data_IF_177103554486
#
_entry.id   IF_177103554486
#
_cell.length_a   1.000
_cell.length_b   1.000
_cell.length_c   1.000
_cell.angle_alpha   90.00
_cell.angle_beta   90.00
_cell.angle_gamma   90.00
#
_symmetry.space_group_name_H-M   'P 1'
#
loop_
_entity.id
_entity.type
_entity.pdbx_description
1 polymer ?
#
# COMPACT_ATOMS: atom_id res chain seq x y z
N UNK A 1 8.62 4.43 -23.16
CA UNK A 1 8.16 5.32 -22.05
C UNK A 1 7.56 6.21 -21.98
N UNK A 2 6.04 5.81 -21.20
CA UNK A 2 5.07 6.97 -21.59
C UNK A 2 5.32 8.27 -20.70
N UNK A 3 5.61 9.20 -21.54
CA UNK A 3 5.83 10.74 -20.87
C UNK A 3 4.37 11.45 -20.60
N UNK A 4 3.73 10.87 -19.83
CA UNK A 4 2.18 11.54 -19.36
C UNK A 4 2.94 12.67 -18.53
N UNK A 5 2.31 14.06 -18.56
CA UNK A 5 2.59 14.91 -17.69
C UNK A 5 1.65 14.55 -16.39
N UNK A 6 1.58 15.21 -15.14
CA UNK A 6 1.25 15.26 -14.21
C UNK A 6 -0.64 15.77 -14.17
N UNK A 7 -0.59 16.33 -14.93
CA UNK A 7 -2.32 16.95 -15.27
C UNK A 7 -2.99 16.01 -15.99
N UNK A 8 -2.67 14.96 -16.92
CA UNK A 8 -3.36 14.26 -17.97
C UNK A 8 -3.21 12.82 -16.71
N UNK A 9 -2.84 12.40 -16.11
CA UNK A 9 -2.94 11.59 -15.20
C UNK A 9 -4.09 11.87 -13.91
N UNK A 10 -3.67 13.27 -13.51
CA UNK A 10 -4.94 13.22 -12.53
C UNK A 10 -6.47 13.53 -13.32
N UNK A 11 -6.09 13.97 -14.49
CA UNK A 11 -7.23 13.58 -15.51
C UNK A 11 -8.00 12.11 -15.71
N UNK A 12 -7.01 10.85 -15.88
CA UNK A 12 -7.41 10.16 -15.79
C UNK A 12 -8.02 9.39 -14.43
N UNK A 13 -7.55 9.76 -13.31
CA UNK A 13 -7.78 9.58 -11.96
C UNK A 13 -9.42 10.27 -11.91
N UNK A 14 -9.76 11.51 -12.19
CA UNK A 14 -10.54 12.10 -12.33
C UNK A 14 -11.72 11.10 -13.23
N UNK A 15 -11.77 11.03 -14.45
CA UNK A 15 -12.35 10.29 -15.04
C UNK A 15 -12.87 9.05 -14.76
N UNK A 16 -11.63 8.23 -14.13
CA UNK A 16 -12.19 6.68 -13.49
C UNK A 16 -12.79 6.47 -12.36
N UNK A 17 -13.15 7.64 -11.72
CA UNK A 17 -14.02 8.01 -10.55
C UNK A 17 -15.61 8.13 -10.84
N UNK A 18 -15.90 8.52 -12.23
CA UNK A 18 -17.07 8.74 -12.88
C UNK A 18 -17.48 7.61 -13.65
N UNK A 19 -18.87 6.92 -12.93
CA UNK A 19 -19.75 6.27 -13.76
C UNK A 19 -20.35 6.52 -14.73
N UNK A 20 -21.11 8.26 -14.63
CA UNK A 20 -21.28 8.68 -15.91
C UNK A 20 -20.77 9.71 -16.68
N UNK A 21 -21.11 10.03 -17.90
CA UNK A 21 -20.38 11.22 -18.43
C UNK A 21 -20.52 12.14 -18.47
N UNK A 22 -19.42 13.16 -18.31
CA UNK A 22 -19.08 14.31 -17.40
C UNK A 22 -19.00 15.37 -18.63
N UNK A 23 -18.85 16.49 -18.84
CA UNK A 23 -18.72 17.31 -19.44
C UNK A 23 -17.15 18.03 -19.68
N UNK A 24 -16.79 18.29 -20.88
CA UNK A 24 -15.01 18.76 -20.75
C UNK A 24 -15.13 19.96 -19.27
N UNK A 25 -16.10 21.01 -19.44
CA UNK A 25 -16.25 21.65 -18.19
C UNK A 25 -15.87 21.53 -16.71
N UNK A 26 -16.50 20.20 -16.12
CA UNK A 26 -16.59 19.42 -15.00
C UNK A 26 -14.94 19.55 -14.29
N UNK A 27 -14.14 18.74 -15.40
CA UNK A 27 -12.60 18.38 -15.45
C UNK A 27 -11.46 19.54 -15.73
N UNK A 28 -11.92 20.35 -16.65
CA UNK A 28 -11.46 22.12 -16.40
C UNK A 28 -11.61 22.47 -15.58
N UNK A 29 -12.35 22.84 -14.47
CA UNK A 29 -12.64 23.09 -13.19
C UNK A 29 -12.07 22.33 -12.51
N UNK A 30 -12.24 21.48 -11.96
CA UNK A 30 -11.12 20.44 -10.92
C UNK A 30 -9.61 20.34 -11.19
N UNK A 31 -8.90 20.73 -12.47
CA UNK A 31 -7.97 20.92 -12.79
C UNK A 31 -7.37 22.48 -12.89
N UNK A 32 -7.89 23.40 -12.91
CA UNK A 32 -8.15 24.52 -13.11
C UNK A 32 -7.25 25.17 -14.45
N UNK A 33 -7.79 24.83 -15.23
CA UNK A 33 -7.22 24.76 -16.76
C UNK A 33 -8.86 24.85 -18.12
N UNK A 34 -8.59 25.30 -19.18
CA UNK A 34 -9.17 25.53 -20.31
C UNK A 34 -10.02 24.24 -20.94
N UNK A 35 -10.86 24.55 -21.25
CA UNK A 35 -11.98 23.40 -22.05
C UNK A 35 -10.83 22.86 -23.19
N UNK A 36 -10.38 23.36 -23.71
CA UNK A 36 -9.50 23.35 -25.07
C UNK A 36 -8.35 22.74 -24.29
N UNK A 37 -7.55 22.57 -23.07
CA UNK A 37 -6.54 22.08 -22.95
C UNK A 37 -7.16 20.59 -22.58
N UNK A 38 -8.52 20.33 -21.62
CA UNK A 38 -8.87 19.27 -21.73
C UNK A 38 -9.01 17.90 -22.90
N UNK A 39 -9.25 19.01 -24.14
CA UNK A 39 -9.49 18.37 -25.26
C UNK A 39 -8.55 17.53 -26.14
N UNK A 40 -7.73 18.64 -25.51
CA UNK A 40 -5.83 18.04 -25.96
C UNK A 40 -5.51 16.90 -25.38
N UNK A 41 -5.25 17.24 -23.95
CA UNK A 41 -5.28 16.01 -23.45
C UNK A 41 -5.89 14.69 -23.73
N UNK A 42 -6.82 14.75 -23.72
CA UNK A 42 -8.05 13.45 -24.08
C UNK A 42 -7.63 12.87 -25.84
N UNK A 43 -7.06 13.94 -26.44
CA UNK A 43 -6.85 13.40 -27.74
C UNK A 43 -5.15 13.10 -27.51
N UNK A 44 -4.51 13.12 -26.66
CA UNK A 44 -3.44 12.26 -26.24
C UNK A 44 -3.19 11.10 -25.83
N UNK A 45 -4.24 11.60 -24.45
CA UNK A 45 -4.43 9.90 -23.84
C UNK A 45 -5.19 8.66 -24.16
N UNK A 46 -5.94 9.04 -25.68
CA UNK A 46 -7.17 8.02 -26.36
C UNK A 46 -5.69 6.65 -26.84
N UNK A 47 -4.63 7.20 -27.34
CA UNK A 47 -3.78 5.58 -27.96
C UNK A 47 -3.13 5.30 -26.93
N UNK A 48 -2.80 5.96 -25.63
CA UNK A 48 -2.43 5.62 -24.06
C UNK A 48 -3.33 4.73 -23.62
N UNK A 49 -4.41 4.65 -23.30
CA UNK A 49 -5.54 4.24 -22.30
C UNK A 49 -6.01 2.77 -23.14
N UNK A 50 -6.00 2.45 -24.44
CA UNK A 50 -6.12 1.86 -25.52
C UNK A 50 -5.40 0.45 -25.61
N UNK A 51 -3.86 0.71 -24.84
CA UNK A 51 -2.58 -0.29 -24.31
C UNK A 51 -3.25 -0.94 -23.40
N UNK A 52 -4.22 -0.41 -22.33
CA UNK A 52 -4.96 -1.40 -20.96
C UNK A 52 -6.27 -1.50 -21.37
N UNK A 53 -6.67 -2.07 -22.86
CA UNK A 53 -7.96 -2.14 -23.11
C UNK A 53 -9.21 -1.34 -22.94
N UNK A 54 -8.54 0.16 -22.19
CA UNK A 54 -9.47 1.02 -21.89
C UNK A 54 -9.82 1.72 -22.47
N UNK A 55 -10.96 2.41 -23.00
CA UNK A 55 -11.56 3.27 -23.95
C UNK A 55 -11.82 4.44 -23.44
N UNK A 56 -11.35 5.73 -24.03
CA UNK A 56 -11.50 7.59 -23.60
C UNK A 56 -12.84 7.88 -24.55
N UNK A 57 -14.17 7.73 -24.36
CA UNK A 57 -15.86 8.01 -25.15
C UNK A 57 -16.05 9.16 -25.09
N UNK A 58 -15.90 9.54 -25.85
CA UNK A 58 -16.57 11.55 -25.86
C UNK A 58 -17.62 11.50 -27.22
N UNK A 59 -19.21 11.16 -25.85
CA UNK A 59 -20.39 11.20 -26.57
C UNK A 59 -20.72 12.82 -26.91
N UNK A 60 -20.82 13.68 -28.31
CA UNK A 60 -21.46 15.05 -28.30
C UNK A 60 -22.11 15.31 -27.44
N UNK A 61 -22.41 16.26 -27.22
CA UNK A 61 -23.24 16.96 -26.10
C UNK A 61 -23.70 16.78 -24.73
N UNK A 62 -22.99 15.04 -24.62
CA UNK A 62 -23.00 14.39 -23.27
C UNK A 62 -22.01 14.45 -22.40
N UNK A 63 -21.03 14.03 -23.05
CA UNK A 63 -19.57 14.54 -22.17
C UNK A 63 -18.45 13.40 -22.34
N UNK A 64 -17.70 13.25 -21.47
CA UNK A 64 -16.19 12.37 -21.80
C UNK A 64 -16.35 11.24 -20.63
N UNK A 65 -16.25 9.78 -20.76
CA UNK A 65 -16.10 8.93 -20.18
C UNK A 65 -15.35 7.93 -20.03
N UNK A 66 -14.52 7.17 -19.10
CA UNK A 66 -13.08 6.40 -19.43
C UNK A 66 -14.31 4.22 -19.13
N UNK A 67 -14.35 3.43 -20.08
CA UNK A 67 -14.79 2.88 -20.58
C UNK A 67 -13.91 1.68 -20.44
N UNK A 68 -14.26 0.21 -19.90
CA UNK A 68 -13.57 -0.67 -19.76
C UNK A 68 -13.85 -1.57 -18.66
N UNK A 69 -12.59 -2.68 -18.56
CA UNK A 69 -13.07 -3.46 -17.32
C UNK A 69 -12.34 -3.08 -16.19
N UNK A 70 -12.83 -3.44 -14.47
CA UNK A 70 -12.34 -2.29 -13.93
C UNK A 70 -11.06 -2.63 -13.62
N UNK A 71 -10.72 -3.94 -13.69
CA UNK A 71 -9.63 -4.84 -13.37
C UNK A 71 -8.57 -3.78 -14.58
N UNK A 72 -8.68 -3.43 -15.73
CA UNK A 72 -8.08 -2.91 -16.64
C UNK A 72 -7.80 -1.39 -16.68
N UNK A 73 -8.66 -0.41 -16.25
CA UNK A 73 -8.75 0.82 -15.50
C UNK A 73 -7.91 0.64 -14.39
N UNK A 74 -7.64 0.18 -13.23
CA UNK A 74 -6.79 -0.45 -11.95
C UNK A 74 -5.56 -0.81 -12.72
N UNK A 75 -5.12 -1.16 -13.14
CA UNK A 75 -4.15 -1.61 -14.06
C UNK A 75 -3.51 -0.45 -14.41
N UNK A 76 -4.07 0.16 -15.50
CA UNK A 76 -3.96 1.37 -16.51
C UNK A 76 -3.20 2.55 -15.10
N UNK A 77 -4.07 2.34 -13.87
CA UNK A 77 -3.86 3.57 -13.32
C UNK A 77 -2.64 3.74 -12.35
N UNK A 78 -2.26 2.34 -12.25
CA UNK A 78 -0.75 2.18 -11.25
C UNK A 78 0.00 2.11 -12.08
N UNK A 79 0.36 1.24 -13.44
CA UNK A 79 1.55 1.25 -14.44
C UNK A 79 1.67 3.13 -14.74
N UNK A 80 0.54 3.93 -14.67
CA UNK A 80 0.93 5.29 -14.79
C UNK A 80 1.16 6.11 -13.83
N UNK A 81 1.20 5.50 -12.52
CA UNK A 81 1.78 6.06 -11.34
C UNK A 81 2.90 5.22 -10.76
N UNK A 82 3.33 4.16 -11.29
CA UNK A 82 4.74 3.59 -11.30
C UNK A 82 5.88 4.56 -11.86
N UNK A 83 5.42 5.20 -13.12
CA UNK A 83 6.21 5.94 -14.18
C UNK A 83 5.95 7.33 -13.58
N UNK A 84 5.46 7.66 -12.75
CA UNK A 84 4.72 9.09 -12.70
C UNK A 84 5.50 9.71 -11.64
N UNK A 85 6.03 9.32 -10.45
CA UNK A 85 6.32 10.51 -9.51
C UNK A 85 6.97 11.29 -10.27
N UNK A 86 6.77 12.39 -10.32
CA UNK A 86 7.83 13.56 -11.04
C UNK A 86 9.05 13.28 -9.86
N UNK A 87 10.17 13.55 -11.05
CA UNK A 87 11.43 13.97 -10.61
C UNK A 87 11.48 14.34 -9.02
N UNK A 88 10.80 15.65 -9.29
CA UNK A 88 10.89 16.29 -7.89
C UNK A 88 10.31 15.60 -7.02
N UNK A 89 9.09 14.96 -6.77
CA UNK A 89 8.37 13.97 -5.87
C UNK A 89 9.32 13.05 -5.48
N UNK A 90 10.18 12.16 -6.16
CA UNK A 90 11.27 11.13 -5.67
C UNK A 90 12.20 11.88 -5.28
N UNK A 91 12.17 13.27 -4.93
CA UNK A 91 13.37 13.46 -4.19
C UNK A 91 13.48 14.39 -2.99
N UNK A 92 11.61 14.14 -2.70
CA UNK A 92 10.70 14.74 -1.72
C UNK A 92 11.95 14.31 -0.31
N UNK A 93 11.74 14.58 0.87
CA UNK A 93 11.94 14.34 2.54
C UNK A 93 11.05 12.82 2.62
N UNK A 94 9.78 13.56 2.53
CA UNK A 94 8.83 12.14 2.42
C UNK A 94 8.66 10.90 1.87
N UNK A 95 9.06 10.98 0.89
CA UNK A 95 9.18 9.77 -0.35
C UNK A 95 10.56 9.10 -0.25
N UNK A 96 11.69 10.04 0.53
CA UNK A 96 12.82 9.31 1.01
C UNK A 96 12.67 8.10 2.43
N UNK A 97 11.69 8.98 2.54
CA UNK A 97 11.63 8.64 4.46
C UNK A 97 10.72 6.64 4.20
N UNK A 98 9.41 7.04 3.28
CA UNK A 98 9.18 6.02 2.71
C UNK A 98 9.90 5.05 2.03
N UNK A 99 10.99 5.26 1.37
CA UNK A 99 11.51 4.57 0.95
C UNK A 99 12.44 3.75 1.76
N UNK A 100 13.44 4.04 2.19
CA UNK A 100 13.95 3.79 3.64
C UNK A 100 13.41 3.29 4.26
N UNK A 101 11.87 3.54 4.59
CA UNK A 101 11.17 2.29 5.48
C UNK A 101 10.94 1.06 5.03
N UNK A 102 10.82 0.75 3.44
CA UNK A 102 10.32 -0.13 2.86
C UNK A 102 11.75 -1.04 2.87
N UNK A 103 12.63 -0.58 2.20
CA UNK A 103 13.85 -1.36 2.09
C UNK A 103 14.10 -2.17 3.34
N UNK A 104 14.10 -1.46 4.45
CA UNK A 104 14.67 -2.33 5.74
C UNK A 104 13.48 -2.80 6.18
N UNK A 105 11.89 -2.35 6.22
CA UNK A 105 10.80 -3.26 6.91
C UNK A 105 10.92 -4.40 5.87
N UNK A 106 10.30 -4.21 4.60
CA UNK A 106 9.73 -5.04 3.72
C UNK A 106 10.33 -5.85 2.94
N UNK A 107 11.46 -5.10 2.25
CA UNK A 107 12.26 -5.80 1.43
C UNK A 107 13.13 -6.40 2.28
N UNK A 108 13.83 -5.79 3.53
CA UNK A 108 14.60 -7.13 4.45
C UNK A 108 16.07 -6.46 3.95
N UNK A 109 15.99 -5.07 3.37
CA UNK A 109 17.19 -4.87 2.04
C UNK A 109 18.35 -4.37 3.54
N UNK A 110 19.49 -4.54 3.15
CA UNK A 110 20.45 -3.67 4.01
C UNK A 110 21.11 -2.55 2.80
N UNK A 111 20.78 -1.76 3.54
CA UNK A 111 21.02 -0.18 3.08
C UNK A 111 21.86 0.60 3.55
N UNK A 112 22.81 1.22 3.44
CA UNK A 112 24.01 1.68 3.87
C UNK A 112 23.57 3.58 3.60
N UNK A 113 24.48 4.85 4.81
CA UNK A 113 23.76 5.93 4.55
C UNK A 113 24.26 6.22 2.92
N UNK A 114 25.22 6.08 2.32
CA UNK A 114 26.00 6.52 1.06
C UNK A 114 25.49 6.05 0.23
N UNK A 115 25.00 4.43 0.17
CA UNK A 115 23.84 3.85 -1.01
C UNK A 115 22.75 5.25 -1.03
N UNK A 116 21.94 5.24 0.29
CA UNK A 116 20.97 6.05 -0.30
C UNK A 116 21.37 7.85 -0.07
N UNK A 117 22.96 8.00 0.31
CA UNK A 117 22.86 9.61 -0.11
C UNK A 117 23.34 9.68 -1.71
N UNK A 118 23.83 8.69 -2.62
CA UNK A 118 24.07 8.53 -4.08
C UNK A 118 22.62 8.56 -4.84
N UNK A 119 21.52 8.21 -4.34
CA UNK A 119 20.23 7.54 -5.01
C UNK A 119 19.44 8.51 -4.54
N UNK A 120 19.34 9.28 -3.49
CA UNK A 120 18.40 10.80 -3.63
C UNK A 120 19.61 11.95 -3.39
N UNK A 121 20.44 11.87 -3.78
CA UNK A 121 21.68 13.02 -3.91
C UNK A 121 21.39 14.10 -2.75
N UNK A 122 21.45 14.11 -1.36
CA UNK A 122 21.22 14.49 0.00
C UNK A 122 22.49 13.80 0.61
N UNK A 123 22.52 15.02 1.88
CA UNK A 123 23.87 14.76 2.81
C UNK A 123 23.78 13.93 3.58
N UNK A 124 25.05 13.31 4.11
CA UNK A 124 24.32 12.22 5.44
C UNK A 124 23.82 12.68 6.30
N UNK A 125 23.88 14.13 6.99
CA UNK A 125 23.40 15.07 7.66
C UNK A 125 22.06 14.43 7.49
N UNK A 126 21.45 14.73 6.14
CA UNK A 126 19.82 14.79 6.19
C UNK A 126 19.40 13.72 5.98
N UNK A 127 20.07 12.49 5.97
CA UNK A 127 19.30 10.83 5.94
C UNK A 127 19.95 10.87 7.95
N UNK A 128 20.45 11.47 8.61
CA UNK A 128 20.03 11.33 9.93
C UNK A 128 19.01 11.80 10.68
N UNK A 129 18.65 12.98 9.60
CA UNK A 129 17.30 14.11 10.49
C UNK A 129 16.20 13.11 9.52
N UNK A 130 15.98 12.41 8.72
CA UNK A 130 14.80 11.58 8.31
C UNK A 130 15.09 10.38 9.08
N UNK A 131 15.72 9.48 9.70
CA UNK A 131 15.94 8.58 10.82
C UNK A 131 15.72 8.94 11.68
N UNK A 132 15.75 10.31 12.49
CA UNK A 132 14.85 10.54 13.34
C UNK A 132 13.84 10.98 13.51
N UNK A 133 13.05 11.46 12.23
CA UNK A 133 11.54 11.54 11.83
C UNK A 133 10.91 10.34 12.33
N UNK A 134 11.17 9.64 10.96
CA UNK A 134 11.03 7.93 11.07
C UNK A 134 10.87 7.55 12.76
N UNK A 135 12.00 7.55 13.32
CA UNK A 135 12.20 6.83 14.86
C UNK A 135 10.63 7.64 15.97
N UNK A 136 11.12 8.76 15.31
CA UNK A 136 9.75 9.69 16.31
C UNK A 136 8.51 9.09 15.88
N UNK A 137 8.42 8.34 14.68
CA UNK A 137 6.51 8.00 13.85
C UNK A 137 6.40 6.93 14.26
N UNK A 138 7.34 5.60 14.85
CA UNK A 138 7.35 4.37 14.99
C UNK A 138 7.46 4.13 16.55
N UNK A 139 8.44 4.84 17.29
CA UNK A 139 8.63 4.93 18.73
C UNK A 139 7.81 5.16 19.40
N UNK A 140 6.13 5.80 19.07
CA UNK A 140 5.62 6.21 19.81
C UNK A 140 4.76 5.73 20.60
N UNK A 141 5.09 4.06 20.44
CA UNK A 141 4.19 3.01 21.45
C UNK A 141 5.12 1.56 21.59
N UNK A 142 6.30 2.18 21.54
CA UNK A 142 7.55 0.71 20.99
C UNK A 142 8.77 0.75 21.27
N UNK A 143 9.54 0.16 21.99
CA UNK A 143 11.14 0.01 21.59
C UNK A 143 12.16 -0.12 20.75
N UNK A 144 10.97 -0.20 19.22
CA UNK A 144 11.64 -0.19 17.87
C UNK A 144 11.71 1.42 17.35
N UNK A 145 13.24 1.11 16.71
CA UNK A 145 14.01 2.04 15.93
C UNK A 145 14.65 1.48 15.12
N UNK A 146 15.00 2.45 13.36
CA UNK A 146 16.02 2.78 12.90
C UNK A 146 17.27 2.73 13.60
N UNK A 147 18.58 2.10 13.59
CA UNK A 147 19.60 2.58 13.81
C UNK A 147 20.70 2.47 12.73
N UNK A 148 21.41 3.18 12.49
CA UNK A 148 22.80 3.53 11.39
C UNK A 148 23.85 2.67 12.12
N UNK A 149 24.09 1.40 11.93
CA UNK A 149 25.72 0.41 12.52
C UNK A 149 26.17 0.32 11.20
N UNK A 150 27.26 -0.50 11.36
CA UNK A 150 28.30 -1.06 10.50
C UNK A 150 27.67 -1.68 9.63
N UNK A 151 27.28 -2.48 9.55
CA UNK A 151 26.33 -2.67 8.24
C UNK A 151 25.27 -1.90 7.78
N UNK A 152 24.71 -1.04 8.18
CA UNK A 152 24.19 0.24 7.34
C UNK A 152 23.02 0.12 8.04
N UNK A 153 21.61 1.05 7.99
CA UNK A 153 20.68 1.36 8.12
C UNK A 153 19.64 0.01 8.45
N UNK A 154 19.30 -0.09 10.02
CA UNK A 154 18.72 -1.49 10.45
C UNK A 154 17.28 -1.04 11.09
N UNK A 155 16.65 -1.94 11.61
CA UNK A 155 15.24 -1.49 12.16
C UNK A 155 15.63 -2.59 13.37
N UNK A 156 15.64 -2.27 15.28
CA UNK A 156 15.99 -2.91 16.19
C UNK A 156 14.60 -3.35 16.47
N UNK A 157 14.14 -4.01 17.61
CA UNK A 157 12.74 -4.74 17.95
C UNK A 157 12.43 -5.86 17.41
N UNK A 158 11.91 -6.30 18.27
CA UNK A 158 10.68 -7.66 18.76
C UNK A 158 10.00 -7.73 17.34
N UNK A 159 9.97 -9.14 16.30
CA UNK A 159 9.01 -8.92 15.34
C UNK A 159 7.41 -8.26 15.42
N UNK A 160 7.10 -8.77 16.17
CA UNK A 160 5.45 -8.14 16.61
C UNK A 160 5.43 -6.91 17.20
N UNK A 161 6.89 -6.17 17.43
CA UNK A 161 6.82 -4.78 17.18
C UNK A 161 6.64 -4.71 16.29
N UNK A 162 8.00 -4.40 16.09
CA UNK A 162 8.15 -4.05 14.22
C UNK A 162 6.65 -4.33 13.46
N UNK A 163 5.67 -5.15 13.45
CA UNK A 163 4.66 -5.37 12.55
C UNK A 163 3.74 -4.21 13.06
N UNK A 164 3.14 -4.02 14.67
CA UNK A 164 2.43 -3.17 15.13
C UNK A 164 2.93 -1.86 15.00
N UNK A 165 4.39 -1.12 14.93
CA UNK A 165 4.59 0.02 14.68
C UNK A 165 4.17 0.62 13.10
N UNK A 166 4.85 -0.19 12.50
CA UNK A 166 3.97 0.22 10.91
C UNK A 166 3.04 -0.49 10.86
N UNK A 167 2.12 -1.10 11.11
CA UNK A 167 0.70 -1.24 10.91
C UNK A 167 0.00 0.32 11.38
N UNK A 168 0.53 0.45 13.16
CA UNK A 168 0.13 2.19 13.47
C UNK A 168 0.26 3.16 12.50
N UNK A 169 1.61 3.28 12.03
CA UNK A 169 2.02 4.28 11.07
C UNK A 169 0.91 4.09 10.02
N UNK A 170 1.04 3.43 8.98
CA UNK A 170 0.26 3.21 7.58
C UNK A 170 -1.01 3.79 8.19
N UNK A 171 -2.03 2.59 9.07
CA UNK A 171 -3.25 3.36 9.60
C UNK A 171 -3.58 5.25 9.66
N UNK A 172 -2.57 5.42 10.72
CA UNK A 172 -2.71 6.69 10.78
C UNK A 172 -2.42 8.13 9.75
N UNK A 173 -1.67 7.62 8.69
CA UNK A 173 -1.57 8.49 7.61
C UNK A 173 -2.70 8.15 6.84
N UNK A 174 -3.72 7.27 7.06
CA UNK A 174 -4.91 7.28 6.14
C UNK A 174 -6.26 7.53 6.98
N UNK A 175 -6.84 8.13 8.05
CA UNK A 175 -8.03 8.27 9.02
C UNK A 175 -8.72 8.76 7.71
N UNK A 176 -8.93 9.61 7.11
CA UNK A 176 -10.19 10.16 6.56
C UNK A 176 -10.23 9.58 4.62
N UNK A 177 -9.25 8.79 4.05
CA UNK A 177 -9.21 8.00 3.29
C UNK A 177 -10.03 6.49 2.91
N UNK A 178 -10.59 6.40 2.02
CA UNK A 178 -11.78 5.77 1.73
C UNK A 178 -11.15 4.31 1.57
N UNK A 179 -11.63 3.02 1.88
CA UNK A 179 -10.88 1.96 1.93
C UNK A 179 -10.45 1.33 0.49
N UNK A 180 -10.90 1.64 -0.57
CA UNK A 180 -10.35 1.95 -2.14
C UNK A 180 -8.96 2.51 -2.02
N UNK A 181 -9.29 4.03 -1.78
CA UNK A 181 -8.11 4.91 -2.11
C UNK A 181 -6.62 4.23 -1.33
N UNK A 182 -7.27 4.13 0.05
CA UNK A 182 -6.03 3.11 0.96
C UNK A 182 -5.03 1.79 0.52
N UNK A 183 -6.08 1.01 -0.03
CA UNK A 183 -5.59 -0.20 -0.60
C UNK A 183 -4.71 0.30 -1.62
N UNK A 184 -4.81 1.35 -2.41
CA UNK A 184 -4.33 1.73 -3.72
C UNK A 184 -3.02 2.40 -3.07
N UNK A 185 -2.96 2.90 -2.10
CA UNK A 185 -1.67 3.72 -1.23
C UNK A 185 -0.87 2.38 -0.64
N UNK A 186 -1.54 1.80 -0.32
CA UNK A 186 -0.50 0.25 -0.03
C UNK A 186 0.81 -0.44 -1.26
N UNK A 187 -0.11 -0.12 -1.67
CA UNK A 187 0.87 -0.64 -3.84
C UNK A 187 2.41 0.33 -3.91
N UNK A 188 2.41 1.64 -2.84
CA UNK A 188 3.65 1.97 -2.92
C UNK A 188 4.56 1.34 -2.15
N UNK A 189 4.19 0.93 -1.16
CA UNK A 189 4.68 0.06 0.18
C UNK A 189 4.75 -1.36 0.07
N UNK A 190 3.86 -2.12 -0.68
CA UNK A 190 3.96 -3.51 -0.30
C UNK A 190 4.14 -4.27 -1.90
N UNK A 191 4.30 -5.51 -1.92
CA UNK A 191 4.44 -6.11 -3.27
C UNK A 191 2.39 -6.20 -3.45
N UNK A 192 2.34 -6.02 -5.08
CA UNK A 192 1.10 -6.08 -5.76
C UNK A 192 0.34 -6.94 -5.43
N UNK A 193 1.05 -8.20 -5.96
CA UNK A 193 0.77 -10.01 -5.27
C UNK A 193 0.00 -9.95 -4.22
N UNK A 194 0.62 -9.28 -3.16
CA UNK A 194 0.36 -9.60 -1.61
C UNK A 194 -0.91 -9.30 -1.35
N UNK A 195 -0.99 -7.95 -2.01
CA UNK A 195 -2.07 -6.66 -1.33
C UNK A 195 -3.31 -7.67 -2.27
N UNK A 196 -3.24 -8.09 -3.32
CA UNK A 196 -4.34 -8.62 -4.34
C UNK A 196 -4.53 -10.06 -3.16
N UNK A 197 -3.82 -10.78 -2.99
CA UNK A 197 -4.31 -11.83 -2.72
C UNK A 197 -5.23 -11.88 -0.93
N UNK A 198 -4.51 -10.73 -0.56
CA UNK A 198 -5.45 -10.26 1.20
C UNK A 198 -6.11 -9.85 0.74
N UNK A 199 -6.31 -8.74 -0.25
CA UNK A 199 -7.53 -8.16 -0.79
C UNK A 199 -8.75 -8.93 -1.09
N UNK A 200 -8.67 -9.98 -1.87
CA UNK A 200 -9.43 -10.79 -3.06
C UNK A 200 -9.75 -11.90 -1.47
N UNK A 201 -9.06 -12.41 -0.72
CA UNK A 201 -9.34 -13.21 0.58
C UNK A 201 -10.57 -12.40 1.85
N UNK A 202 -10.40 -11.11 2.05
CA UNK A 202 -10.87 -10.37 2.73
C UNK A 202 -12.28 -9.91 1.87
N UNK A 203 -12.78 -9.85 0.71
CA UNK A 203 -13.81 -9.10 -0.21
C UNK A 203 -14.52 -10.47 -0.47
N UNK A 204 -14.00 -11.36 -0.99
CA UNK A 204 -14.67 -12.67 -1.41
C UNK A 204 -14.79 -14.02 -0.76
N UNK A 205 -14.32 -14.04 0.26
CA UNK A 205 -14.17 -15.27 1.07
C UNK A 205 -14.63 -15.19 2.79
N UNK A 206 -14.46 -14.04 2.88
CA UNK A 206 -15.01 -13.35 3.94
C UNK A 206 -16.29 -12.15 3.66
N UNK A 207 -16.85 -12.15 3.16
CA UNK A 207 -17.50 -10.90 2.50
C UNK A 207 -18.48 -10.57 4.29
N UNK A 208 -18.59 -11.65 5.37
CA UNK A 208 -19.64 -11.52 6.45
C UNK A 208 -18.64 -10.75 7.04
N UNK A 209 -17.55 -10.33 7.22
CA UNK A 209 -16.24 -9.56 7.88
C UNK A 209 -16.96 -7.79 7.52
N UNK A 210 -16.96 -7.54 5.97
CA UNK A 210 -16.75 -6.77 5.56
C UNK A 210 -18.44 -6.08 5.93
N UNK A 211 -18.99 -6.55 6.16
CA UNK A 211 -21.05 -6.19 6.44
C UNK A 211 -21.08 -6.41 8.25
N UNK A 212 -19.77 -6.35 9.13
CA UNK A 212 -19.90 -6.78 10.36
C UNK A 212 -18.96 -5.08 11.03
N UNK A 213 -17.81 -5.75 10.12
CA UNK A 213 -16.47 -4.58 10.97
C UNK A 213 -16.67 -3.15 10.01
N UNK A 214 -16.16 -2.18 10.83
CA UNK A 214 -16.20 -1.14 10.53
C UNK A 214 -14.96 -0.75 9.17
N UNK A 215 -15.23 0.10 8.59
CA UNK A 215 -14.62 0.80 7.72
C UNK A 215 -12.86 1.03 8.34
N UNK A 216 -12.96 1.62 9.82
CA UNK A 216 -11.34 1.53 10.27
C UNK A 216 -10.95 -0.30 10.54
N UNK A 217 -11.85 -0.89 10.97
CA UNK A 217 -10.99 -2.25 11.21
C UNK A 217 -10.70 -3.18 10.57
N UNK A 218 -11.87 -2.63 9.13
CA UNK A 218 -11.24 -3.67 7.93
C UNK A 218 -9.83 -3.13 7.27
N UNK A 219 -9.26 -1.47 7.18
CA UNK A 219 -8.51 -1.35 7.07
C UNK A 219 -7.19 -1.92 8.18
N UNK A 220 -7.65 -2.08 9.16
CA UNK A 220 -6.60 -2.52 10.13
C UNK A 220 -6.18 -3.77 9.77
N UNK A 221 -7.05 -4.81 9.94
CA UNK A 221 -6.91 -6.52 9.22
C UNK A 221 -6.10 -6.40 7.70
N UNK A 222 -6.96 -5.70 6.65
CA UNK A 222 -5.88 -5.31 5.54
C UNK A 222 -4.50 -5.32 5.77
N UNK A 223 -4.18 -3.88 6.84
CA UNK A 223 -2.55 -4.08 6.96
C UNK A 223 -2.01 -4.81 7.79
N UNK A 224 -2.77 -5.73 8.67
CA UNK A 224 -1.82 -6.76 9.25
C UNK A 224 -1.86 -7.74 8.62
N UNK A 225 -3.14 -8.11 7.89
CA UNK A 225 -2.45 -9.42 7.16
C UNK A 225 -1.55 -9.02 5.74
N UNK A 226 -1.63 -8.32 5.14
CA UNK A 226 -0.38 -8.01 4.11
C UNK A 226 0.92 -7.48 4.74
N UNK A 227 1.21 -6.59 5.80
CA UNK A 227 2.27 -6.64 6.82
C UNK A 227 2.71 -8.06 7.08
N UNK A 228 1.92 -9.05 8.07
CA UNK A 228 2.53 -10.73 7.79
C UNK A 228 3.03 -11.42 6.95
N UNK A 229 2.03 -11.25 5.69
CA UNK A 229 2.42 -11.72 4.66
C UNK A 229 3.48 -11.46 3.98
N UNK A 230 3.69 -10.29 3.83
CA UNK A 230 5.12 -9.73 3.29
C UNK A 230 5.77 -10.28 4.04
N UNK A 231 6.48 -9.95 5.26
CA UNK A 231 6.98 -10.72 6.11
C UNK A 231 7.70 -11.95 6.49
N UNK A 232 6.18 -12.75 6.17
CA UNK A 232 6.43 -14.30 6.26
C UNK A 232 7.28 -14.81 4.75
N UNK A 233 7.40 -14.06 3.57
CA UNK A 233 7.70 -14.41 2.12
C UNK A 233 9.34 -13.87 2.45
N UNK A 234 9.82 -13.29 3.03
CA UNK A 234 10.92 -12.51 4.00
C UNK A 234 11.64 -13.94 4.49
N UNK A 235 10.85 -14.72 5.27
CA UNK A 235 11.08 -15.75 6.03
C UNK A 235 11.56 -15.13 7.62
N UNK A 236 10.44 -13.83 8.18
CA UNK A 236 10.66 -13.45 9.54
C UNK A 236 9.36 -13.45 9.90
N UNK A 237 9.75 -14.30 10.81
CA UNK A 237 8.37 -15.50 12.12
C UNK A 237 8.51 -14.26 13.05
N UNK A 238 7.40 -14.86 13.67
CA UNK A 238 6.80 -14.73 15.37
C UNK A 238 7.81 -15.10 16.35
N UNK A 239 8.88 -14.30 17.24
CA UNK A 239 9.39 -14.38 18.13
C UNK A 239 8.82 -15.94 19.29
N UNK A 240 9.65 -16.76 19.42
CA UNK A 240 9.07 -17.68 20.11
C UNK A 240 8.37 -17.09 21.57
N UNK A 241 7.45 -17.33 21.58
CA UNK A 241 6.42 -16.65 23.50
C UNK A 241 6.18 -18.22 23.64
N UNK A 242 6.56 -18.41 24.96
CA UNK A 242 6.31 -19.71 25.56
C UNK A 242 5.05 -20.43 25.33
N UNK A 243 5.35 -21.96 25.10
CA UNK A 243 4.35 -23.05 24.32
C UNK A 243 3.24 -22.97 25.15
N UNK A 244 2.78 -22.30 26.66
CA UNK A 244 2.08 -22.21 27.54
C UNK A 244 0.80 -21.77 26.20
N UNK A 245 0.82 -20.25 25.80
CA UNK A 245 -0.07 -19.48 25.03
C UNK A 245 -0.31 -19.90 23.82
N UNK A 246 0.20 -20.78 22.87
CA UNK A 246 -0.36 -21.10 21.83
C UNK A 246 -1.60 -22.87 21.90
N UNK A 247 -1.20 -23.12 23.50
CA UNK A 247 -2.25 -24.43 23.58
C UNK A 247 -3.78 -23.92 23.58
N UNK A 248 -3.71 -22.42 24.50
CA UNK A 248 -4.80 -21.77 25.17
C UNK A 248 -5.57 -21.29 23.28
N UNK A 249 -5.04 -20.58 22.74
CA UNK A 249 -5.56 -20.31 21.40
C UNK A 249 -5.72 -21.22 20.31
N UNK A 250 -5.91 -22.37 20.78
CA UNK A 250 -6.34 -23.23 19.47
C UNK A 250 -7.96 -24.03 20.12
N UNK A 251 -8.32 -23.66 20.98
CA UNK A 251 -9.73 -23.64 21.66
C UNK A 251 -10.62 -22.03 21.39
N UNK A 252 -10.00 -21.34 21.21
CA UNK A 252 -10.71 -19.88 20.70
C UNK A 252 -12.09 -19.89 18.91
N UNK A 253 -12.68 -19.63 19.34
CA UNK A 253 -13.51 -19.26 17.79
C UNK A 253 -12.49 -19.03 17.42
N UNK A 254 -12.31 -17.83 17.12
CA UNK A 254 -11.06 -17.03 16.34
C UNK A 254 -9.96 -17.79 15.20
N UNK A 255 -9.77 -18.90 16.02
CA UNK A 255 -8.90 -20.12 15.67
C UNK A 255 -8.84 -20.31 14.33
N UNK A 256 -10.40 -20.71 14.30
CA UNK A 256 -10.66 -21.07 13.11
C UNK A 256 -10.96 -20.69 11.83
N UNK A 257 -10.88 -19.12 12.25
CA UNK A 257 -10.90 -17.98 11.33
C UNK A 257 -9.67 -18.06 10.56
N UNK A 258 -8.82 -17.54 11.51
CA UNK A 258 -7.38 -17.56 11.58
C UNK A 258 -6.85 -18.54 10.63
N UNK A 259 -6.75 -19.83 10.77
CA UNK A 259 -6.39 -21.39 10.03
C UNK A 259 -7.17 -20.91 8.82
N UNK A 260 -8.41 -21.16 8.71
CA UNK A 260 -8.63 -20.35 7.25
C UNK A 260 -8.40 -19.88 6.34
N UNK A 261 -7.78 -18.52 6.93
CA UNK A 261 -7.14 -17.41 6.45
C UNK A 261 -5.58 -17.57 6.09
N UNK A 262 -5.18 -18.22 7.36
CA UNK A 262 -3.90 -18.74 7.05
C UNK A 262 -3.36 -19.98 5.82
N UNK A 263 -4.27 -21.09 5.74
CA UNK A 263 -4.09 -21.82 4.89
C UNK A 263 -4.22 -21.22 3.29
N UNK A 264 -5.43 -20.23 3.34
CA UNK A 264 -5.37 -19.36 1.91
C UNK A 264 -4.45 -18.61 1.31
N UNK A 265 -3.85 -18.21 2.37
CA UNK A 265 -2.40 -17.22 2.11
C UNK A 265 -1.44 -18.27 2.09
N UNK A 266 -1.64 -19.06 2.42
CA UNK A 266 -0.14 -20.25 2.39
C UNK A 266 -0.40 -20.94 1.12
N UNK A 267 -1.78 -20.87 0.58
CA UNK A 267 -1.72 -21.79 -1.01
C UNK A 267 -1.37 -20.42 -1.93
N UNK A 268 -1.67 -19.51 -1.80
CA UNK A 268 -1.80 -18.45 -3.11
C UNK A 268 -0.63 -17.85 -2.73
N UNK A 269 0.10 -17.16 -1.67
CA UNK A 269 1.63 -16.64 -2.01
C UNK A 269 2.83 -17.78 -1.24
N UNK A 270 2.70 -18.68 -1.06
CA UNK A 270 3.73 -20.02 -0.60
C UNK A 270 4.27 -19.57 0.69
N UNK A 271 3.85 -19.11 1.51
CA UNK A 271 4.21 -18.84 2.45
C UNK A 271 3.98 -19.73 3.45
N UNK A 272 4.89 -19.61 4.64
CA UNK A 272 4.41 -20.53 6.01
C UNK A 272 4.22 -20.24 7.24
N UNK A 273 3.52 -20.17 7.97
CA UNK A 273 3.19 -20.08 9.71
C UNK A 273 3.82 -20.78 10.35
N UNK A 274 4.06 -20.61 11.50
CA UNK A 274 4.54 -20.63 12.64
C UNK A 274 3.80 -20.83 13.52
N UNK A 275 3.66 -21.28 14.54
CA UNK A 275 2.82 -21.37 16.05
C UNK A 275 2.50 -20.13 16.67
N UNK A 276 3.32 -19.26 16.23
CA UNK A 276 4.08 -18.10 17.22
C UNK A 276 3.03 -17.07 15.90
N UNK A 277 3.66 -17.23 14.65
CA UNK A 277 2.39 -16.50 13.85
C UNK A 277 0.92 -17.01 13.67
N UNK A 278 0.72 -17.84 13.91
CA UNK A 278 -1.03 -18.12 14.02
C UNK A 278 -1.38 -17.66 15.31
N UNK A 279 -0.81 -17.75 16.58
CA UNK A 279 -1.20 -16.99 17.60
C UNK A 279 -1.34 -15.38 17.44
N UNK A 280 -0.53 -14.79 16.70
CA UNK A 280 -0.38 -13.29 16.89
C UNK A 280 -1.64 -12.89 15.81
N UNK A 281 -1.59 -13.83 14.65
CA UNK A 281 -3.10 -13.75 13.73
C UNK A 281 -3.96 -13.62 14.47
N UNK A 282 -4.08 -14.73 15.50
CA UNK A 282 -5.93 -14.95 16.08
C UNK A 282 -5.65 -13.60 17.27
N UNK A 283 -4.90 -13.45 17.81
CA UNK A 283 -4.86 -12.07 18.73
C UNK A 283 -5.42 -11.11 17.86
N UNK A 284 -4.60 -10.48 16.80
CA UNK A 284 -4.90 -9.54 16.10
C UNK A 284 -6.85 -9.77 15.48
N UNK A 285 -7.41 -10.82 15.12
CA UNK A 285 -8.84 -10.72 14.94
C UNK A 285 -9.47 -10.81 16.00
N UNK A 286 -9.27 -10.72 17.05
CA UNK A 286 -9.88 -11.12 18.02
C UNK A 286 -9.99 -9.57 18.63
N UNK A 287 -8.69 -9.17 18.50
CA UNK A 287 -9.05 -7.48 18.67
C UNK A 287 -10.00 -6.71 17.63
N UNK A 288 -9.82 -7.14 16.95
CA UNK A 288 -11.45 -6.73 15.89
C UNK A 288 -12.66 -6.77 15.79
#
# INVERSE_FOLDING_TARGET
MIDLIRRQIELLKLLSKQREYKPASFFSKSLDVSTKTIYTDITYLQSEVEKYKVDLVRAPRIGIRLEGEKENIQHMLRDLQKDNLSEDEKYTPEYRRLWILKKVLIDCETITLESVSKEFLVSKTSLYQDIAVINKSIESQSDVKLEVGECGICILGEEIEIQNAVNNYLLSESKEEMFSDFTHKLGNFFELDVIKAVSDLILNDFEELTEVLSEYYLKSLLVTLIMQSSRLLKKKHMNEETEISYNNIRHMETYIVANSIAEQLKYQLHITYSNNDMEYLCRQLYAH
#
